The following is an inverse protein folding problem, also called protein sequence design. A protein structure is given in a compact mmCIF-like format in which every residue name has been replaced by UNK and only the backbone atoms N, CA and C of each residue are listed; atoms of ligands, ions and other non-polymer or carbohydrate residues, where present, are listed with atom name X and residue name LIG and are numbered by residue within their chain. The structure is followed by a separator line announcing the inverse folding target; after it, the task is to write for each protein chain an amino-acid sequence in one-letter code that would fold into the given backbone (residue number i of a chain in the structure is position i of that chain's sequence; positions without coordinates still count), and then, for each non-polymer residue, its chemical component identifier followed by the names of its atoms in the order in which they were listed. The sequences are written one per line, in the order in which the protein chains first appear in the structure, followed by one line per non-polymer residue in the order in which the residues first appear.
data_IF_330128194553
#
_entry.id   IF_330128194553
#
_cell.length_a   1.000
_cell.length_b   1.000
_cell.length_c   1.000
_cell.angle_alpha   90.00
_cell.angle_beta   90.00
_cell.angle_gamma   90.00
#
_symmetry.space_group_name_H-M   'P 1'
#
loop_
_entity.id
_entity.type
_entity.pdbx_description
1 polymer ?
#
# COMPACT_ATOMS: atom_id res chain seq x y z
N UNK A 1 -5.14 7.25 -8.54
CA UNK A 1 -5.31 5.85 -9.64
C UNK A 1 -4.93 4.47 -9.36
N UNK A 2 -5.18 3.27 -9.36
CA UNK A 2 -4.86 1.72 -9.04
C UNK A 2 -4.93 1.22 -10.50
N UNK A 3 -3.46 0.96 -11.09
CA UNK A 3 -3.44 -0.28 -12.09
C UNK A 3 -3.46 -1.51 -11.26
N UNK A 4 -4.44 -2.73 -11.75
CA UNK A 4 -3.97 -4.15 -11.59
C UNK A 4 -4.12 -4.53 -12.95
N UNK A 5 -3.51 -5.22 -13.11
CA UNK A 5 -2.73 -5.83 -14.41
C UNK A 5 -3.05 -4.93 -15.57
N UNK A 6 -3.92 -5.47 -16.58
CA UNK A 6 -3.83 -4.48 -17.53
C UNK A 6 -5.06 -3.05 -17.48
N UNK A 7 -5.54 -3.20 -16.12
CA UNK A 7 -7.18 -2.44 -15.43
C UNK A 7 -6.51 -0.95 -15.01
N UNK A 8 -6.71 0.00 -15.62
CA UNK A 8 -7.11 1.49 -14.44
C UNK A 8 -8.45 1.41 -13.64
N UNK A 9 -7.95 1.97 -12.62
CA UNK A 9 -9.10 1.77 -11.74
C UNK A 9 -9.03 3.49 -10.76
N UNK A 10 -10.39 3.94 -11.05
CA UNK A 10 -10.40 5.21 -10.57
C UNK A 10 -11.14 5.13 -9.11
N UNK A 11 -11.02 5.62 -7.62
CA UNK A 11 -11.80 4.99 -6.78
C UNK A 11 -11.39 6.15 -5.71
N UNK A 12 -12.28 6.50 -4.69
CA UNK A 12 -12.52 7.63 -3.55
C UNK A 12 -12.80 6.95 -2.44
N UNK A 13 -12.78 7.15 -1.27
CA UNK A 13 -13.37 6.56 -0.29
C UNK A 13 -13.14 7.46 1.01
N UNK A 14 -14.22 7.78 1.97
CA UNK A 14 -14.25 8.49 3.18
C UNK A 14 -13.86 7.92 4.22
N UNK A 15 -13.06 8.24 4.81
CA UNK A 15 -12.56 7.75 5.90
C UNK A 15 -12.17 9.24 7.70
N UNK A 16 -11.76 8.46 8.80
CA UNK A 16 -11.60 9.19 9.71
C UNK A 16 -10.38 10.19 9.71
N UNK A 17 -9.81 10.65 8.85
CA UNK A 17 -8.73 11.21 8.04
C UNK A 17 -7.84 10.90 7.13
N UNK A 18 -7.24 11.30 6.29
CA UNK A 18 -6.04 11.26 5.11
C UNK A 18 -6.02 9.45 5.11
N UNK A 19 -5.21 8.84 5.89
CA UNK A 19 -4.29 7.98 5.70
C UNK A 19 -5.85 6.60 5.79
N UNK A 20 -6.68 6.64 6.96
CA UNK A 20 -7.49 6.00 6.90
C UNK A 20 -8.91 6.19 5.06
N UNK A 21 -8.78 7.35 4.54
CA UNK A 21 -9.61 7.51 3.66
C UNK A 21 -8.72 6.63 2.10
N UNK A 22 -7.30 6.77 2.75
CA UNK A 22 -6.34 6.31 1.48
C UNK A 22 -6.80 4.67 1.37
N UNK A 23 -6.47 3.98 2.79
CA UNK A 23 -6.41 2.76 2.75
C UNK A 23 -7.97 1.61 2.31
N UNK A 24 -8.91 2.11 2.93
CA UNK A 24 -10.21 2.23 2.17
C UNK A 24 -10.72 2.31 0.66
N UNK A 25 -9.89 3.56 0.36
CA UNK A 25 -9.39 3.64 -1.42
C UNK A 25 -8.69 2.79 -2.03
N UNK A 26 -7.96 2.44 -1.44
CA UNK A 26 -6.74 1.10 -2.02
C UNK A 26 -7.85 0.09 -1.90
N UNK A 27 -8.19 -0.34 -0.60
CA UNK A 27 -9.10 -2.10 -0.68
C UNK A 27 -10.21 -1.64 -1.68
N UNK A 28 -11.10 -1.00 -1.87
CA UNK A 28 -11.57 -0.47 -2.74
C UNK A 28 -11.35 -0.72 -3.98
N UNK A 29 -10.30 -0.62 -4.37
CA UNK A 29 -9.66 -0.84 -5.87
C UNK A 29 -8.86 -2.19 -5.94
N UNK A 30 -8.78 -2.47 -5.11
CA UNK A 30 -7.69 -4.47 -5.24
C UNK A 30 -8.73 -5.39 -4.38
N UNK A 31 -9.77 -5.09 -3.58
CA UNK A 31 -10.44 -6.76 -2.93
C UNK A 31 -10.78 -7.20 -4.11
N UNK A 32 -11.82 -6.34 -5.23
CA UNK A 32 -12.55 -7.43 -6.27
C UNK A 32 -11.26 -8.16 -7.15
N UNK A 33 -10.14 -7.99 -6.90
CA UNK A 33 -8.86 -8.66 -7.76
C UNK A 33 -8.30 -9.62 -6.90
N UNK A 34 -8.26 -9.53 -4.88
CA UNK A 34 -7.59 -9.99 -4.41
C UNK A 34 -9.02 -10.02 -3.02
N UNK A 35 -9.78 -10.99 -2.97
CA UNK A 35 -10.83 -11.06 -2.26
C UNK A 35 -10.08 -11.84 -1.07
N UNK A 36 -8.96 -12.47 -0.75
CA UNK A 36 -8.26 -13.17 0.20
C UNK A 36 -7.62 -11.84 1.20
N UNK A 37 -7.73 -10.79 0.82
CA UNK A 37 -6.89 -9.69 1.34
C UNK A 37 -7.97 -8.86 2.36
N UNK A 38 -9.55 -9.28 2.41
CA UNK A 38 -10.42 -9.18 3.03
C UNK A 38 -10.17 -9.24 4.63
N UNK A 39 -9.33 -10.07 4.54
CA UNK A 39 -9.35 -10.53 6.43
C UNK A 39 -7.66 -9.42 6.52
N UNK A 40 -7.04 -8.92 5.76
CA UNK A 40 -5.69 -8.50 6.34
C UNK A 40 -6.44 -7.02 6.69
N UNK A 41 -6.03 -6.64 8.28
CA UNK A 41 -6.39 -5.46 8.96
C UNK A 41 -5.22 -5.10 9.16
N UNK A 42 -5.21 -3.58 9.47
CA UNK A 42 -4.00 -2.65 10.07
C UNK A 42 -4.11 -2.81 11.95
N UNK A 43 -3.20 -3.26 12.32
CA UNK A 43 -3.42 -3.35 13.82
C UNK A 43 -2.36 -2.43 14.62
N UNK A 44 -1.50 -1.83 13.93
CA UNK A 44 -0.88 -0.81 14.69
C UNK A 44 -0.17 -0.03 13.30
N UNK A 45 -0.02 1.64 13.68
CA UNK A 45 0.08 2.62 13.27
C UNK A 45 1.10 3.71 13.58
N UNK A 46 2.35 3.70 13.42
CA UNK A 46 3.28 4.64 14.19
C UNK A 46 4.06 5.62 13.37
N UNK A 47 4.53 6.97 13.65
CA UNK A 47 5.45 7.72 12.91
C UNK A 47 6.53 7.95 13.96
N UNK A 48 7.34 8.24 12.44
CA UNK A 48 8.99 8.60 13.41
C UNK A 48 9.35 9.67 12.53
N UNK A 49 9.87 10.64 13.24
CA UNK A 49 10.45 11.62 12.24
C UNK A 49 12.11 11.49 12.54
N UNK A 50 13.01 11.66 11.41
CA UNK A 50 14.30 10.78 11.45
C UNK A 50 15.20 12.28 11.37
N UNK A 51 14.61 12.90 10.64
CA UNK A 51 15.58 14.56 10.90
C UNK A 51 14.63 15.38 11.22
N UNK A 52 14.83 15.81 12.65
CA UNK A 52 14.06 16.96 13.73
C UNK A 52 14.68 18.18 13.29
N UNK A 53 16.54 18.13 12.97
CA UNK A 53 16.42 19.16 12.54
C UNK A 53 16.32 20.20 11.27
N UNK A 54 15.70 19.10 10.39
CA UNK A 54 15.35 19.45 8.73
C UNK A 54 13.81 20.52 9.16
N UNK A 55 12.82 20.21 10.49
CA UNK A 55 11.98 20.82 10.09
C UNK A 55 10.94 20.38 9.38
N UNK A 56 10.68 21.44 8.52
CA UNK A 56 9.66 21.13 7.52
C UNK A 56 9.59 19.85 6.66
N UNK A 57 10.85 20.06 5.86
CA UNK A 57 11.66 19.46 5.51
C UNK A 57 12.03 17.75 5.50
N UNK A 58 12.17 17.50 6.84
CA UNK A 58 12.20 16.36 7.72
C UNK A 58 11.11 14.90 7.24
N UNK A 59 12.51 14.13 7.22
CA UNK A 59 11.74 12.87 6.35
C UNK A 59 11.22 12.13 7.72
N UNK A 60 10.18 11.94 7.26
CA UNK A 60 9.04 10.91 8.10
C UNK A 60 9.15 9.63 7.78
N UNK A 61 9.23 8.16 8.46
CA UNK A 61 9.12 7.16 8.64
C UNK A 61 7.72 6.58 9.08
N UNK A 62 6.67 6.28 8.28
CA UNK A 62 5.62 5.44 8.58
C UNK A 62 5.95 4.04 8.80
N UNK A 63 5.59 2.97 10.51
CA UNK A 63 5.71 1.45 10.48
C UNK A 63 4.31 1.55 10.54
N UNK A 64 4.09 0.71 9.63
CA UNK A 64 2.45 -0.70 9.72
C UNK A 64 3.07 -1.79 10.12
N UNK A 65 1.94 -1.84 11.09
CA UNK A 65 2.06 -3.42 11.58
C UNK A 65 0.33 -3.83 10.97
N UNK A 66 0.52 -4.82 10.04
CA UNK A 66 -0.74 -5.87 9.70
C UNK A 66 -0.79 -7.28 10.01
N UNK A 67 -2.47 -7.93 10.17
CA UNK A 67 -2.48 -8.83 10.43
C UNK A 67 -3.27 -9.63 9.80
N UNK A 68 -3.17 -10.92 9.12
CA UNK A 68 -4.07 -11.67 8.45
C UNK A 68 -5.19 -12.37 9.81
N UNK A 69 -4.60 -12.17 10.78
CA UNK A 69 -5.55 -13.14 12.11
C UNK A 69 -4.89 -14.35 12.09
N UNK A 70 -3.79 -15.10 11.50
CA UNK A 70 -2.93 -15.90 11.52
C UNK A 70 -1.03 -15.42 11.91
N UNK A 71 -1.01 -14.84 11.38
CA UNK A 71 0.18 -13.64 11.21
C UNK A 71 0.41 -12.34 11.15
N UNK A 72 1.25 -11.85 11.90
CA UNK A 72 1.40 -10.14 12.04
C UNK A 72 2.84 -10.01 10.86
N UNK A 73 2.71 -9.00 10.26
CA UNK A 73 3.93 -8.21 9.36
C UNK A 73 3.78 -6.93 9.43
N UNK A 74 5.22 -6.16 9.86
CA UNK A 74 5.58 -4.97 9.58
C UNK A 74 6.17 -4.47 8.30
N UNK A 75 5.76 -3.52 7.92
CA UNK A 75 6.37 -2.82 6.44
C UNK A 75 6.52 -1.03 7.05
N UNK A 76 7.65 -0.74 6.44
CA UNK A 76 8.20 0.92 6.27
C UNK A 76 7.81 1.66 4.97
N UNK A 77 7.25 2.77 5.53
CA UNK A 77 7.75 3.89 4.30
C UNK A 77 8.31 4.98 5.05
N UNK A 78 8.94 5.43 3.69
CA UNK A 78 9.65 6.48 4.28
C UNK A 78 9.47 7.59 2.72
N UNK A 79 8.79 9.09 3.64
CA UNK A 79 8.87 10.25 2.55
C UNK A 79 9.02 11.34 3.69
N UNK A 80 9.67 12.46 2.91
CA UNK A 80 9.31 14.33 3.23
C UNK A 80 7.46 14.09 3.41
N UNK A 81 7.23 13.56 2.49
CA UNK A 81 5.56 13.73 2.87
C UNK A 81 4.64 12.29 3.69
N UNK A 82 4.04 12.98 4.73
CA UNK A 82 3.36 11.84 5.58
C UNK A 82 2.22 11.02 4.51
N UNK A 83 1.73 11.46 3.74
CA UNK A 83 0.62 10.73 2.87
C UNK A 83 1.30 9.61 2.10
N UNK A 84 2.84 10.11 1.31
CA UNK A 84 3.33 9.71 0.86
C UNK A 84 3.86 8.21 1.44
N UNK A 85 4.49 8.50 2.49
CA UNK A 85 4.84 7.60 3.20
C UNK A 85 4.16 6.47 4.29
N UNK A 86 2.83 7.00 4.49
CA UNK A 86 1.89 6.03 4.50
C UNK A 86 1.24 4.96 3.65
N UNK A 87 0.91 5.52 2.39
CA UNK A 87 1.13 5.29 0.89
C UNK A 87 1.89 3.72 0.77
N UNK A 88 3.10 3.96 0.86
CA UNK A 88 4.08 3.14 0.43
C UNK A 88 3.99 2.08 1.92
N UNK A 89 3.93 2.43 2.93
CA UNK A 89 3.80 1.41 4.03
C UNK A 89 2.40 0.35 3.93
N UNK A 90 1.61 1.40 3.55
CA UNK A 90 -0.04 0.55 3.25
C UNK A 90 -0.27 -0.43 1.78
N UNK A 91 0.52 0.09 0.57
CA UNK A 91 0.74 -1.09 -0.40
C UNK A 91 1.33 -2.41 -0.03
N UNK A 92 2.32 -1.71 0.42
CA UNK A 92 3.59 -3.42 0.95
C UNK A 92 2.91 -4.25 2.23
N UNK A 93 1.85 -3.48 3.08
CA UNK A 93 1.33 -4.89 4.24
C UNK A 93 0.51 -5.03 3.21
N UNK A 94 -0.30 -4.91 2.19
CA UNK A 94 -0.70 -5.80 1.58
C UNK A 94 -0.31 -6.51 0.40
N UNK A 95 0.51 -6.17 -0.16
CA UNK A 95 1.37 -7.00 -1.39
C UNK A 95 1.92 -7.89 -0.60
N UNK A 96 2.87 -8.00 0.91
CA UNK A 96 3.71 -9.26 1.69
C UNK A 96 2.72 -10.53 1.65
N UNK A 97 1.60 -10.29 2.12
CA UNK A 97 0.82 -11.46 1.92
C UNK A 97 0.47 -12.20 0.66
N UNK A 98 0.39 -11.65 -0.31
CA UNK A 98 0.31 -12.20 -1.74
C UNK A 98 1.37 -12.72 -2.22
N UNK A 99 3.19 -12.06 -2.32
CA UNK A 99 4.15 -12.36 -2.35
C UNK A 99 4.52 -13.54 -1.78
N UNK A 100 3.97 -14.16 -0.35
CA UNK A 100 4.07 -15.38 0.33
C UNK A 100 3.38 -16.16 -0.07
N UNK A 101 2.23 -16.00 -0.50
CA UNK A 101 0.92 -17.28 -0.81
C UNK A 101 2.00 -17.96 -2.56
N UNK A 102 2.20 -16.92 -3.02
CA UNK A 102 3.07 -17.14 -4.43
C UNK A 102 4.22 -17.79 -4.32
N UNK A 103 4.97 -16.99 -3.43
CA UNK A 103 6.10 -18.38 -2.89
C UNK A 103 5.97 -19.54 -2.48
N UNK A 104 5.14 -20.00 -2.03
CA UNK A 104 5.08 -21.42 -1.54
C UNK A 104 4.09 -22.01 -2.48
N UNK A 105 3.52 -21.43 -3.71
CA UNK A 105 3.60 -22.38 -4.58
C UNK A 105 4.25 -22.96 -5.78
N UNK A 106 5.94 -22.07 -5.67
CA UNK A 106 6.95 -22.75 -6.49
C UNK A 106 7.70 -24.13 -6.03
N UNK A 107 7.31 -25.09 -5.11
CA UNK A 107 7.97 -26.21 -4.58
C UNK A 107 6.88 -27.30 -4.93
N UNK A 108 5.51 -27.30 -5.50
CA UNK A 108 4.35 -27.58 -6.48
C UNK A 108 4.03 -27.91 -7.29
N UNK A 109 4.94 -26.87 -8.62
CA UNK A 109 4.12 -27.15 -9.92
C UNK A 109 5.41 -26.76 -10.56
N UNK A 110 5.56 -27.88 -11.22
CA UNK A 110 6.49 -28.16 -12.56
C UNK A 110 5.00 -27.93 -13.54
N UNK A 111 4.48 -26.92 -14.41
CA UNK A 111 3.57 -27.01 -15.34
C UNK A 111 2.62 -26.28 -15.30
N UNK A 112 2.84 -24.82 -15.99
CA UNK A 112 1.65 -23.85 -16.48
C UNK A 112 1.07 -22.72 -15.84
N UNK A 113 1.41 -21.79 -15.80
CA UNK A 113 0.82 -20.60 -16.16
C UNK A 113 -0.33 -19.75 -16.30
N UNK A 114 -0.12 -19.31 -14.89
CA UNK A 114 -1.09 -17.91 -14.76
C UNK A 114 -0.39 -17.06 -13.46
N UNK A 115 0.54 -16.11 -13.87
CA UNK A 115 0.48 -15.05 -12.26
C UNK A 115 -0.57 -14.02 -12.44
N UNK A 116 -0.65 -13.92 -11.28
CA UNK A 116 -2.02 -12.92 -10.86
C UNK A 116 -1.32 -11.63 -11.23
N UNK A 117 -2.06 -10.60 -11.96
CA UNK A 117 -1.05 -9.67 -11.95
C UNK A 117 -0.41 -8.76 -10.81
N UNK A 118 -0.05 -7.75 -10.47
CA UNK A 118 0.68 -7.45 -9.76
C UNK A 118 -0.04 -5.80 -9.30
N UNK A 119 -0.38 -5.23 -8.54
CA UNK A 119 -1.04 -4.02 -8.45
C UNK A 119 0.50 -2.86 -8.34
N UNK A 120 -0.10 -1.75 -9.39
CA UNK A 120 1.07 -0.89 -10.17
C UNK A 120 -0.03 0.65 -9.36
N UNK A 121 0.56 1.08 -8.29
CA UNK A 121 -0.44 2.48 -8.63
C UNK A 121 0.35 3.66 -9.53
N UNK A 122 -0.26 3.99 -10.25
CA UNK A 122 0.41 5.32 -11.12
C UNK A 122 0.10 6.15 -10.52
N UNK A 123 1.26 7.18 -10.01
CA UNK A 123 1.58 8.15 -9.59
C UNK A 123 1.06 9.28 -10.43
N UNK A 124 0.53 10.41 -10.58
CA UNK A 124 0.21 11.36 -11.36
C UNK A 124 1.38 12.51 -11.40
N UNK A 125 1.72 12.87 -12.40
CA UNK A 125 2.53 14.21 -12.58
C UNK A 125 1.85 15.49 -11.87
N UNK A 126 2.70 15.83 -11.10
CA UNK A 126 2.22 17.05 -10.16
C UNK A 126 2.00 17.81 -11.33
N UNK A 127 0.89 17.94 -11.94
CA UNK A 127 1.01 19.92 -13.16
C UNK A 127 0.89 20.66 -12.23
N UNK A 128 2.35 21.32 -11.87
CA UNK A 128 2.71 22.79 -10.95
C UNK A 128 2.13 23.93 -11.97
N UNK A 129 0.84 24.16 -11.88
CA UNK A 129 0.00 25.01 -12.20
C UNK A 129 1.03 26.51 -11.56
N UNK A 130 1.82 27.06 -12.31
CA UNK A 130 2.47 28.50 -12.35
C UNK A 130 1.69 29.43 -12.28
N UNK A 131 0.61 30.01 -11.41
CA UNK A 131 -0.14 30.93 -12.20
C UNK A 131 0.74 32.49 -11.72
N UNK A 132 0.42 33.66 -12.20
CA UNK A 132 1.24 34.83 -12.43
C UNK A 132 1.76 35.89 -11.62
#
# INVERSE_FOLDING_TARGET
KARVGDEIIHTAAVGNGPVNALDRAIRKAILPFYPELERVQLVDYKVRILDEEAATAAQTRVLIEASDGERNWNTVGSSTNIIEASFHALVDSLELPLARANGNSRTRLSGSGATAPQPQVLAQPHETRAEA
#
